data_IF_960262859958
#
_entry.id   IF_960262859958
#
_cell.length_a   1.000
_cell.length_b   1.000
_cell.length_c   1.000
_cell.angle_alpha   90.00
_cell.angle_beta   90.00
_cell.angle_gamma   90.00
#
_symmetry.space_group_name_H-M   'P 1'
#
loop_
_entity.id
_entity.type
_entity.pdbx_description
1 polymer ?
#
# COMPACT_ATOMS: atom_id res chain seq x y z
N UNK A 1 -13.25 26.03 -17.45
CA UNK A 1 -14.39 25.24 -17.39
C UNK A 1 -13.28 23.81 -17.57
N UNK A 2 -13.77 23.57 -15.81
CA UNK A 2 -12.55 22.30 -15.98
C UNK A 2 -12.95 20.95 -16.38
N UNK A 3 -11.97 20.47 -17.82
CA UNK A 3 -12.46 19.36 -17.86
C UNK A 3 -12.73 18.37 -16.80
N UNK A 4 -14.05 17.81 -16.72
CA UNK A 4 -14.60 16.44 -15.75
C UNK A 4 -13.31 15.12 -15.91
N UNK A 5 -12.07 14.94 -15.80
CA UNK A 5 -11.93 13.67 -15.75
C UNK A 5 -12.71 12.98 -14.86
N UNK A 6 -13.27 11.90 -15.87
CA UNK A 6 -14.36 11.02 -15.54
C UNK A 6 -13.30 9.96 -14.65
N UNK A 7 -13.83 9.57 -13.39
CA UNK A 7 -13.38 9.09 -12.20
C UNK A 7 -13.53 7.59 -13.05
N UNK A 8 -12.48 6.83 -13.00
CA UNK A 8 -12.81 5.86 -13.94
C UNK A 8 -12.63 4.66 -12.39
N UNK A 9 -13.23 3.94 -12.74
CA UNK A 9 -13.44 2.63 -11.55
C UNK A 9 -13.72 1.35 -12.14
N UNK A 10 -12.79 0.03 -11.74
CA UNK A 10 -12.87 -1.45 -11.79
C UNK A 10 -13.16 -1.74 -10.75
N UNK A 11 -14.17 -3.10 -10.70
CA UNK A 11 -14.14 -4.19 -10.03
C UNK A 11 -13.11 -4.90 -9.88
N UNK A 12 -12.04 -5.10 -9.28
CA UNK A 12 -10.72 -5.49 -9.11
C UNK A 12 -10.76 -7.15 -8.91
N UNK A 13 -11.92 -7.78 -7.60
CA UNK A 13 -12.14 -8.84 -7.68
C UNK A 13 -13.72 -9.01 -7.18
N UNK A 14 -14.52 -9.46 -7.76
CA UNK A 14 -15.71 -10.21 -7.83
C UNK A 14 -16.08 -10.53 -6.53
N UNK A 15 -17.96 -10.46 -6.30
CA UNK A 15 -18.19 -11.06 -5.25
C UNK A 15 -18.08 -12.62 -4.70
N UNK A 16 -18.07 -13.29 -5.56
CA UNK A 16 -17.37 -14.85 -6.01
C UNK A 16 -15.88 -14.99 -5.51
N UNK A 17 -14.91 -13.71 -5.11
CA UNK A 17 -13.71 -13.90 -5.39
C UNK A 17 -12.70 -14.25 -6.45
N UNK A 18 -13.75 -14.04 -7.54
CA UNK A 18 -12.75 -14.44 -8.96
C UNK A 18 -11.87 -12.91 -9.22
N UNK A 19 -10.44 -12.95 -9.45
CA UNK A 19 -9.98 -11.86 -9.85
C UNK A 19 -10.05 -11.31 -11.45
N UNK A 20 -10.66 -10.04 -11.65
CA UNK A 20 -10.86 -9.22 -13.24
C UNK A 20 -9.60 -8.93 -13.56
N UNK A 21 -8.93 -9.82 -13.88
CA UNK A 21 -7.85 -9.72 -15.11
C UNK A 21 -8.20 -8.28 -16.39
N UNK A 22 -8.73 -8.48 -16.93
CA UNK A 22 -9.54 -8.33 -18.01
C UNK A 22 -9.93 -6.38 -18.09
N UNK A 23 -10.63 -6.38 -16.55
CA UNK A 23 -10.99 -5.39 -16.15
C UNK A 23 -9.87 -4.24 -15.91
N UNK A 24 -8.95 -4.95 -14.57
CA UNK A 24 -7.55 -4.37 -14.67
C UNK A 24 -6.77 -3.57 -15.47
N UNK A 25 -6.50 -4.39 -16.49
CA UNK A 25 -5.50 -4.24 -17.39
C UNK A 25 -6.06 -3.10 -18.22
N UNK A 26 -7.99 -2.96 -18.76
CA UNK A 26 -8.09 -1.67 -19.38
C UNK A 26 -8.12 -0.76 -18.60
N UNK A 27 -7.98 -0.64 -17.26
CA UNK A 27 -7.82 -0.03 -15.44
C UNK A 27 -7.05 0.99 -16.00
N UNK A 28 -5.64 -0.07 -16.32
CA UNK A 28 -4.22 0.83 -15.71
C UNK A 28 -3.88 1.50 -17.41
N UNK A 29 -4.46 0.57 -18.48
CA UNK A 29 -4.85 1.86 -19.90
C UNK A 29 -5.19 3.02 -19.59
N UNK A 30 -6.41 2.77 -19.12
CA UNK A 30 -7.27 4.15 -19.18
C UNK A 30 -6.88 5.31 -18.20
N UNK A 31 -6.08 4.68 -17.09
CA UNK A 31 -5.26 5.97 -16.27
C UNK A 31 -3.90 5.82 -16.50
N UNK A 32 -3.55 5.27 -17.17
CA UNK A 32 -2.00 5.37 -17.69
C UNK A 32 -1.12 5.13 -16.42
N UNK A 33 -1.43 4.11 -15.83
CA UNK A 33 -1.38 4.37 -14.19
C UNK A 33 0.43 3.60 -14.43
N UNK A 34 0.86 2.59 -16.00
CA UNK A 34 2.13 2.13 -16.45
C UNK A 34 3.05 3.35 -16.36
N UNK A 35 2.65 4.40 -16.31
CA UNK A 35 3.58 5.77 -16.78
C UNK A 35 3.87 6.45 -15.75
N UNK A 36 3.51 5.94 -14.58
CA UNK A 36 4.04 6.39 -12.98
C UNK A 36 5.10 5.60 -12.55
N UNK A 37 5.75 4.33 -13.18
CA UNK A 37 6.78 4.16 -12.57
C UNK A 37 6.44 3.72 -10.86
N UNK A 38 7.68 4.21 -10.06
CA UNK A 38 7.02 4.28 -8.98
C UNK A 38 6.60 4.97 -8.33
N UNK A 39 6.11 6.39 -9.08
CA UNK A 39 5.75 7.77 -8.52
C UNK A 39 3.93 7.26 -8.61
N UNK A 40 3.37 6.36 -7.53
CA UNK A 40 2.34 5.59 -7.22
C UNK A 40 2.00 5.45 -6.08
N UNK A 41 0.65 5.50 -5.19
CA UNK A 41 0.45 5.12 -4.14
C UNK A 41 -0.94 3.94 -3.96
N UNK A 42 -1.08 3.10 -3.45
CA UNK A 42 -2.51 2.69 -3.22
C UNK A 42 -2.58 2.73 -1.71
N UNK A 43 -3.87 3.24 -1.48
CA UNK A 43 -5.18 3.37 -0.33
C UNK A 43 -6.09 2.41 -0.37
N UNK A 44 -6.26 1.89 0.79
CA UNK A 44 -7.71 1.07 1.21
C UNK A 44 -8.16 1.25 2.40
N UNK A 45 -9.52 0.62 2.08
CA UNK A 45 -10.36 1.09 3.11
C UNK A 45 -10.47 0.00 3.81
N UNK A 46 -10.84 -1.03 5.19
CA UNK A 46 -11.92 -1.47 5.64
C UNK A 46 -12.26 -1.36 6.46
N UNK A 47 -13.37 -2.11 6.97
CA UNK A 47 -14.22 -2.19 8.47
C UNK A 47 -15.59 -2.54 8.29
N UNK A 48 -16.41 -2.51 9.26
CA UNK A 48 -17.68 -3.12 9.16
C UNK A 48 -18.76 -2.04 8.40
N UNK A 49 -19.37 -3.45 7.62
CA UNK A 49 -20.35 -2.99 6.90
C UNK A 49 -21.42 -1.66 7.17
N UNK A 50 -21.49 -1.06 6.06
CA UNK A 50 -22.33 0.33 6.59
C UNK A 50 -21.84 1.57 7.48
N UNK A 51 -20.34 1.26 7.38
CA UNK A 51 -19.95 2.33 8.08
C UNK A 51 -19.51 3.37 7.37
N UNK A 52 -20.00 4.16 6.31
CA UNK A 52 -20.04 4.72 5.26
C UNK A 52 -18.56 4.74 4.72
N UNK A 53 -17.89 3.96 4.58
CA UNK A 53 -16.69 3.27 3.62
C UNK A 53 -16.45 4.54 2.44
N UNK A 54 -17.53 3.70 1.65
CA UNK A 54 -17.71 4.29 -0.02
C UNK A 54 -17.68 5.38 0.28
N UNK A 55 -18.59 5.93 0.95
CA UNK A 55 -19.00 7.32 1.38
C UNK A 55 -17.89 8.14 1.63
N UNK A 56 -16.67 8.00 2.90
CA UNK A 56 -15.66 8.31 2.82
C UNK A 56 -14.55 8.74 1.69
N UNK A 57 -14.51 7.33 0.80
CA UNK A 57 -13.90 7.12 -0.19
C UNK A 57 -14.07 8.63 -1.27
N UNK A 58 -15.36 8.46 -1.07
CA UNK A 58 -15.92 9.74 -2.51
C UNK A 58 -15.61 11.07 -1.65
N UNK A 59 -15.50 11.29 -0.73
CA UNK A 59 -15.55 12.47 -0.29
C UNK A 59 -14.18 12.66 -0.08
N UNK A 60 -13.06 11.90 0.13
CA UNK A 60 -11.40 12.40 0.49
C UNK A 60 -10.85 12.12 -0.34
N UNK A 61 -10.91 11.20 -2.14
CA UNK A 61 -10.49 11.26 -3.27
C UNK A 61 -11.28 11.25 -4.38
N UNK A 62 -12.83 12.33 -4.44
CA UNK A 62 -13.10 12.13 -5.40
C UNK A 62 -13.73 11.35 -6.18
N UNK A 63 -13.78 9.93 -5.22
CA UNK A 63 -14.14 8.59 -6.28
C UNK A 63 -15.49 8.38 -6.53
N UNK A 64 -16.22 7.53 -7.27
CA UNK A 64 -17.54 7.39 -7.55
C UNK A 64 -17.82 5.86 -6.92
N UNK A 65 -17.79 5.46 -5.93
CA UNK A 65 -17.74 4.04 -5.95
C UNK A 65 -19.30 4.51 -5.28
N UNK A 66 -19.93 3.22 -5.14
CA UNK A 66 -21.62 2.83 -4.89
C UNK A 66 -22.08 3.29 -3.56
N UNK A 67 -22.36 4.23 -3.24
CA UNK A 67 -22.79 4.16 -1.63
C UNK A 67 -24.39 4.04 -1.37
N UNK A 68 -24.79 3.57 0.05
CA UNK A 68 -25.73 2.97 0.54
C UNK A 68 -26.81 4.17 0.43
N UNK A 69 -28.23 3.94 -0.17
CA UNK A 69 -29.21 4.58 -0.20
C UNK A 69 -30.16 4.44 1.39
N UNK A 70 -29.58 5.17 2.17
CA UNK A 70 -29.98 4.74 3.51
C UNK A 70 -31.65 5.01 3.67
N UNK A 71 -32.56 5.42 2.56
CA UNK A 71 -33.80 5.40 2.53
C UNK A 71 -34.48 4.22 2.04
N UNK A 72 -33.70 3.44 1.70
CA UNK A 72 -33.60 1.76 1.00
C UNK A 72 -33.51 0.69 1.72
N UNK A 73 -32.88 1.28 2.89
CA UNK A 73 -32.27 0.11 4.31
C UNK A 73 -31.14 -0.31 4.03
N UNK A 74 -30.63 -0.86 5.13
CA UNK A 74 -29.19 -1.32 5.36
C UNK A 74 -28.62 -2.67 4.39
N UNK A 75 -28.86 -2.57 2.97
CA UNK A 75 -28.71 -3.68 2.21
C UNK A 75 -26.49 -3.56 2.10
N UNK A 76 -25.93 -4.38 1.58
CA UNK A 76 -24.64 -4.79 1.38
C UNK A 76 -24.74 -3.90 -0.29
N UNK A 77 -23.73 -2.68 0.10
CA UNK A 77 -23.60 -1.42 -1.46
C UNK A 77 -22.53 -2.65 -2.12
N UNK A 78 -21.44 -2.62 -1.48
CA UNK A 78 -19.76 -3.25 -1.92
C UNK A 78 -19.79 -4.57 -1.78
N UNK A 79 -20.34 -5.28 -2.90
CA UNK A 79 -19.65 -6.57 -3.00
C UNK A 79 -17.83 -6.62 -3.82
N UNK A 80 -17.26 -7.84 -2.82
CA UNK A 80 -15.77 -7.44 -3.73
C UNK A 80 -15.09 -6.45 -2.97
N UNK A 81 -14.05 -6.57 -3.99
CA UNK A 81 -13.10 -5.03 -3.82
C UNK A 81 -13.13 -4.32 -5.20
N UNK A 82 -13.50 -3.09 -4.75
CA UNK A 82 -13.76 -1.78 -6.09
C UNK A 82 -12.36 -0.90 -6.45
N UNK A 83 -11.87 -1.05 -7.70
CA UNK A 83 -10.34 0.70 -7.33
C UNK A 83 -10.93 1.36 -8.32
N UNK A 84 -10.32 2.61 -7.79
CA UNK A 84 -10.71 3.59 -8.47
C UNK A 84 -9.43 4.50 -8.74
N UNK A 85 -8.80 4.78 -9.38
CA UNK A 85 -7.91 6.61 -9.36
C UNK A 85 -8.62 7.85 -8.40
N UNK A 86 -7.59 8.13 -7.75
CA UNK A 86 -7.72 9.45 -7.67
C UNK A 86 -7.57 10.48 -8.19
N UNK A 87 -9.10 11.53 -8.30
CA UNK A 87 -8.71 13.20 -8.82
C UNK A 87 -7.91 13.45 -7.81
N UNK A 88 -7.02 15.03 -9.04
CA UNK A 88 -6.11 15.72 -7.77
C UNK A 88 -5.50 15.80 -6.79
N UNK A 89 -5.09 14.48 -6.29
CA UNK A 89 -4.09 14.27 -5.74
C UNK A 89 -2.66 13.74 -6.69
N UNK A 90 -1.89 14.44 -6.02
CA UNK A 90 -0.56 14.02 -6.40
C UNK A 90 0.84 13.25 -5.71
N UNK A 91 0.94 11.51 -5.45
CA UNK A 91 1.38 11.14 -6.18
C UNK A 91 -0.03 10.69 -6.91
N UNK A 92 -0.23 9.98 -8.07
CA UNK A 92 -0.88 9.48 -8.34
C UNK A 92 -1.16 8.41 -7.59
N UNK A 93 -3.15 8.58 -7.42
CA UNK A 93 -3.58 7.63 -6.12
C UNK A 93 -4.17 6.70 -6.37
N UNK A 94 -4.44 5.05 -6.38
CA UNK A 94 -5.30 4.27 -6.25
C UNK A 94 -5.68 4.15 -5.23
N UNK A 95 -7.38 4.13 -5.41
CA UNK A 95 -7.87 4.02 -4.25
C UNK A 95 -8.74 2.33 -4.29
N UNK A 96 -8.87 1.77 -3.23
CA UNK A 96 -9.71 0.56 -3.15
C UNK A 96 -10.29 0.71 -1.79
N UNK A 97 -12.03 0.33 -2.29
CA UNK A 97 -12.98 0.12 -1.60
C UNK A 97 -13.45 -1.43 -1.52
N UNK A 98 -12.83 -1.99 -0.10
CA UNK A 98 -13.28 -3.29 -0.10
C UNK A 98 -14.63 -3.53 0.44
N UNK A 99 -15.14 -5.03 0.79
CA UNK A 99 -16.36 -5.49 0.88
C UNK A 99 -16.54 -4.99 2.57
N UNK A 100 -17.37 -4.96 3.10
CA UNK A 100 -17.53 -4.55 4.58
C UNK A 100 -17.82 -5.84 5.27
N UNK A 101 -17.09 -5.72 6.29
CA UNK A 101 -17.23 -7.12 7.66
C UNK A 101 -18.50 -6.67 8.33
N UNK A 102 -18.62 -7.64 8.91
CA UNK A 102 -19.60 -8.51 9.65
C UNK A 102 -21.02 -8.58 8.74
N UNK A 103 -20.89 -8.64 7.44
CA UNK A 103 -22.07 -8.71 7.03
C UNK A 103 -23.19 -10.08 6.79
N UNK A 104 -24.33 -9.42 6.84
CA UNK A 104 -25.19 -10.60 7.50
C UNK A 104 -25.40 -11.85 6.43
N UNK A 105 -25.78 -11.41 5.07
CA UNK A 105 -26.02 -11.55 3.84
C UNK A 105 -24.91 -13.03 3.46
N UNK A 106 -23.83 -13.08 3.85
CA UNK A 106 -23.10 -14.28 3.67
C UNK A 106 -22.68 -15.23 4.24
N UNK A 107 -23.70 -15.50 5.66
CA UNK A 107 -23.59 -16.68 6.58
C UNK A 107 -22.26 -16.77 7.41
N UNK A 108 -21.66 -18.39 7.59
CA UNK A 108 -20.67 -18.50 7.97
C UNK A 108 -19.05 -18.55 7.60
N UNK A 109 -19.49 -18.32 6.15
CA UNK A 109 -18.77 -18.52 5.05
C UNK A 109 -17.96 -16.98 4.72
N UNK A 110 -18.89 -15.80 5.57
CA UNK A 110 -18.11 -14.54 5.20
C UNK A 110 -16.80 -14.06 5.81
N UNK A 111 -16.30 -14.77 7.07
CA UNK A 111 -15.35 -14.85 7.62
C UNK A 111 -13.86 -15.05 6.73
N UNK A 112 -14.16 -15.84 5.85
CA UNK A 112 -12.86 -16.32 4.86
C UNK A 112 -12.49 -14.93 3.89
N UNK A 113 -13.37 -15.03 3.34
CA UNK A 113 -13.37 -13.45 2.01
C UNK A 113 -13.25 -12.10 2.62
N UNK A 114 -13.82 -12.19 3.97
CA UNK A 114 -13.27 -11.10 4.72
C UNK A 114 -11.62 -10.95 5.06
N UNK A 115 -11.22 -12.19 5.57
CA UNK A 115 -9.72 -12.26 5.71
C UNK A 115 -8.68 -11.80 4.71
N UNK A 116 -9.08 -12.67 3.65
CA UNK A 116 -8.91 -12.46 2.37
C UNK A 116 -8.33 -11.39 1.67
N UNK A 117 -9.76 -10.79 1.88
CA UNK A 117 -9.85 -9.35 1.42
C UNK A 117 -8.82 -8.86 2.55
N UNK A 118 -8.61 -8.20 3.38
CA UNK A 118 -7.98 -7.25 4.18
C UNK A 118 -6.81 -7.97 4.27
N UNK A 119 -6.49 -9.39 4.34
CA UNK A 119 -5.16 -9.64 3.66
C UNK A 119 -4.09 -8.81 2.02
N UNK A 120 -5.13 -8.99 1.55
CA UNK A 120 -4.72 -8.49 -0.01
C UNK A 120 -4.61 -6.99 0.00
N UNK A 121 -5.82 -6.40 0.50
CA UNK A 121 -5.36 -4.93 0.85
C UNK A 121 -4.22 -4.74 1.26
N UNK A 122 -3.62 -4.98 2.60
CA UNK A 122 -2.26 -5.20 3.24
C UNK A 122 -0.89 -5.62 2.47
N UNK A 123 -1.74 -6.57 1.38
CA UNK A 123 -0.54 -6.98 0.80
C UNK A 123 0.10 -5.85 -0.46
N UNK A 124 -0.78 -4.99 -1.05
CA UNK A 124 -0.85 -4.06 -2.32
C UNK A 124 -0.81 -2.52 -1.83
N UNK A 125 -1.20 -2.68 -0.68
CA UNK A 125 -1.69 -0.97 0.00
C UNK A 125 -0.21 -0.39 0.69
N UNK A 126 0.18 1.07 0.24
CA UNK A 126 0.75 1.68 1.13
C UNK A 126 0.22 2.50 2.47
N UNK A 127 -0.76 2.24 2.30
CA UNK A 127 -2.11 3.45 3.33
C UNK A 127 -2.90 2.01 3.47
N UNK A 128 -3.42 1.91 4.60
CA UNK A 128 -4.93 0.70 5.17
C UNK A 128 -5.43 1.93 6.03
N UNK A 129 -6.80 2.36 5.94
CA UNK A 129 -7.45 3.46 6.17
C UNK A 129 -8.50 1.78 7.04
N UNK A 130 -8.65 1.62 8.40
CA UNK A 130 -9.46 1.11 9.04
C UNK A 130 -10.51 2.05 9.83
N UNK A 131 -11.33 2.00 9.07
CA UNK A 131 -12.80 2.75 9.61
C UNK A 131 -13.69 1.76 10.73
N UNK A 132 -13.53 2.93 11.82
CA UNK A 132 -14.13 2.35 13.02
C UNK A 132 -14.86 3.33 13.56
N UNK A 133 -16.05 2.45 14.56
CA UNK A 133 -17.01 3.58 15.20
C UNK A 133 -15.88 3.89 16.77
N UNK A 134 -16.64 5.80 16.93
CA UNK A 134 -15.85 6.07 17.77
C UNK A 134 -16.47 5.50 19.22
N UNK A 135 -17.82 4.56 18.81
CA UNK A 135 -18.00 3.66 20.26
C UNK A 135 -17.27 2.09 20.63
N UNK A 136 -16.92 1.80 19.52
CA UNK A 136 -15.77 0.28 19.85
C UNK A 136 -14.38 0.86 20.44
N UNK A 137 -14.17 2.37 20.91
CA UNK A 137 -12.79 2.03 21.06
C UNK A 137 -13.03 1.94 22.74
N UNK A 138 -11.94 1.34 23.36
CA UNK A 138 -11.95 0.35 24.89
C UNK A 138 -12.86 -0.37 25.18
N UNK A 139 -13.52 -1.20 24.19
CA UNK A 139 -14.23 -2.39 24.00
C UNK A 139 -13.93 -3.53 23.98
N UNK A 140 -13.58 -4.27 24.96
CA UNK A 140 -12.86 -5.90 24.57
C UNK A 140 -13.30 -7.05 22.93
N UNK A 141 -14.70 -6.46 22.90
CA UNK A 141 -15.42 -7.22 21.46
C UNK A 141 -15.43 -5.97 20.22
N UNK A 142 -14.83 -5.36 20.31
CA UNK A 142 -15.38 -4.30 18.95
C UNK A 142 -14.68 -4.86 17.95
N UNK A 143 -15.44 -5.04 16.79
CA UNK A 143 -15.71 -5.54 15.14
C UNK A 143 -14.74 -5.45 14.65
N UNK A 144 -13.24 -4.36 14.88
CA UNK A 144 -12.11 -4.83 14.19
C UNK A 144 -11.07 -5.51 15.02
N UNK A 145 -11.13 -5.73 16.12
CA UNK A 145 -9.98 -6.36 17.10
C UNK A 145 -9.61 -7.90 16.38
N UNK A 146 -10.67 -8.51 15.60
CA UNK A 146 -10.38 -10.11 15.15
C UNK A 146 -9.69 -9.92 14.20
N UNK A 147 -10.37 -8.88 13.22
CA UNK A 147 -9.41 -8.81 11.75
C UNK A 147 -8.27 -7.59 12.06
N UNK A 148 -7.78 -6.82 13.08
CA UNK A 148 -6.32 -6.46 13.03
C UNK A 148 -5.58 -7.66 13.77
N UNK A 149 -6.00 -8.37 14.30
CA UNK A 149 -5.43 -9.32 15.29
C UNK A 149 -5.09 -10.44 13.84
N UNK A 150 -5.61 -10.79 12.72
CA UNK A 150 -5.84 -11.82 11.47
C UNK A 150 -4.53 -10.51 10.62
N UNK A 151 -4.64 -9.49 10.61
CA UNK A 151 -4.08 -8.02 9.89
C UNK A 151 -2.40 -9.01 10.88
N UNK A 152 -2.54 -8.50 12.15
CA UNK A 152 -0.90 -8.09 12.35
C UNK A 152 -0.54 -9.97 12.08
N UNK A 153 -0.98 -10.84 12.39
CA UNK A 153 -0.82 -12.05 11.84
C UNK A 153 0.06 -12.54 10.64
N UNK A 154 -0.80 -12.20 9.74
CA UNK A 154 -0.53 -12.22 8.68
C UNK A 154 0.59 -11.81 8.05
N UNK A 155 0.66 -10.08 8.03
CA UNK A 155 1.79 -9.32 7.97
C UNK A 155 3.02 -9.84 8.43
N UNK A 156 3.47 -10.54 9.22
CA UNK A 156 4.55 -10.84 9.33
C UNK A 156 5.14 -12.42 8.98
N UNK A 157 4.37 -12.79 7.74
CA UNK A 157 4.39 -13.77 7.08
C UNK A 157 4.66 -13.34 5.54
N UNK A 158 3.60 -12.17 5.43
CA UNK A 158 3.84 -11.48 4.09
C UNK A 158 5.03 -10.61 3.79
N UNK A 159 6.16 -10.45 4.86
CA UNK A 159 6.87 -9.81 4.87
C UNK A 159 7.41 -8.93 3.17
N UNK A 160 7.36 -8.12 2.86
CA UNK A 160 7.85 -6.89 2.13
C UNK A 160 8.87 -5.81 3.18
N UNK A 161 10.37 -5.57 3.26
CA UNK A 161 10.68 -4.36 4.62
C UNK A 161 10.10 -3.25 4.47
N UNK A 162 9.03 -3.21 3.63
CA UNK A 162 8.45 -1.62 3.54
C UNK A 162 7.19 -1.65 4.86
N UNK A 163 7.54 -0.27 5.45
CA UNK A 163 6.05 0.14 6.52
C UNK A 163 4.85 0.74 5.74
N UNK A 164 3.91 -0.18 6.06
CA UNK A 164 2.44 -0.03 5.71
C UNK A 164 2.03 1.03 6.64
N UNK A 165 1.41 2.34 6.49
CA UNK A 165 0.45 3.32 7.21
C UNK A 165 -0.95 2.03 7.34
N UNK A 166 -1.29 2.46 8.89
CA UNK A 166 -2.06 2.28 9.21
C UNK A 166 -2.88 3.55 9.66
N UNK A 167 -3.88 3.79 9.24
CA UNK A 167 -4.15 5.14 9.32
C UNK A 167 -6.19 4.64 9.70
N UNK A 168 -6.16 4.64 11.39
CA UNK A 168 -7.74 4.63 12.03
C UNK A 168 -8.53 5.72 12.54
N UNK A 169 -9.61 5.71 11.13
CA UNK A 169 -10.40 6.55 11.27
C UNK A 169 -11.65 6.36 12.00
N UNK A 170 -11.69 7.25 13.11
CA UNK A 170 -12.73 7.19 13.72
C UNK A 170 -13.71 7.92 13.39
N UNK A 171 -15.18 7.00 13.01
CA UNK A 171 -16.57 7.59 12.78
C UNK A 171 -17.24 8.06 13.86
N UNK A 172 -17.90 9.13 13.57
CA UNK A 172 -19.13 9.66 14.53
C UNK A 172 -18.30 10.10 15.48
N UNK A 173 -17.47 10.81 16.04
CA UNK A 173 -16.97 11.07 17.13
C UNK A 173 -18.01 11.92 17.87
N UNK A 174 -17.70 11.64 18.90
CA UNK A 174 -18.78 12.61 20.06
C UNK A 174 -17.60 13.49 20.71
N UNK A 175 -18.54 14.10 22.08
CA UNK A 175 -17.94 15.01 22.77
C UNK A 175 -16.74 14.78 23.23
N UNK A 176 -16.03 13.43 23.33
CA UNK A 176 -14.90 12.85 23.94
C UNK A 176 -13.72 13.72 23.11
N UNK A 177 -12.34 14.50 23.25
CA UNK A 177 -11.50 14.74 22.82
C UNK A 177 -10.97 13.38 22.08
N UNK A 178 -9.84 13.79 20.94
CA UNK A 178 -8.83 12.99 20.15
C UNK A 178 -7.95 12.63 21.37
N UNK A 179 -7.17 13.25 22.16
CA UNK A 179 -6.18 13.08 22.83
C UNK A 179 -6.46 11.85 24.50
N UNK A 180 -8.05 12.33 24.52
CA UNK A 180 -8.32 11.15 24.99
C UNK A 180 -8.82 9.63 24.75
N UNK A 181 -8.80 9.68 23.08
CA UNK A 181 -9.57 8.84 22.60
C UNK A 181 -8.06 7.61 22.29
N UNK A 182 -7.24 8.61 21.68
CA UNK A 182 -6.14 8.02 20.93
C UNK A 182 -5.26 6.88 21.60
N UNK A 183 -4.91 7.37 23.34
CA UNK A 183 -4.16 7.04 23.82
C UNK A 183 -4.25 5.21 23.94
N UNK A 184 -5.99 5.32 24.70
CA UNK A 184 -6.84 3.46 24.50
C UNK A 184 -6.27 3.32 23.25
N UNK A 185 -6.60 3.84 21.55
CA UNK A 185 -6.59 2.83 20.94
C UNK A 185 -5.49 2.60 20.59
N UNK A 186 -4.44 3.02 21.54
CA UNK A 186 -2.96 3.10 20.93
C UNK A 186 -2.82 1.96 21.74
N UNK A 187 -3.08 1.82 22.83
CA UNK A 187 -3.10 0.86 23.93
C UNK A 187 -3.40 -0.44 23.26
N UNK A 188 -4.87 -0.80 23.25
CA UNK A 188 -5.65 -1.63 22.07
C UNK A 188 -4.49 -2.09 21.08
N UNK A 189 -4.37 -1.36 19.77
CA UNK A 189 -3.33 -1.83 19.24
C UNK A 189 -2.85 -2.89 19.53
N UNK A 190 -1.56 -1.71 20.78
CA UNK A 190 -0.17 -2.91 21.48
C UNK A 190 -0.86 -3.67 22.08
N UNK A 191 -2.09 -3.77 22.61
CA UNK A 191 -1.99 -5.53 22.84
C UNK A 191 -2.66 -6.43 21.96
N UNK A 192 -3.21 -5.88 21.27
CA UNK A 192 -3.45 -7.39 19.95
C UNK A 192 -2.10 -7.24 19.04
N UNK A 193 -1.14 -6.61 19.12
CA UNK A 193 0.34 -7.03 18.38
C UNK A 193 0.55 -8.29 19.61
N UNK A 194 0.27 -7.50 20.59
CA UNK A 194 1.50 -8.70 21.72
C UNK A 194 0.76 -9.61 21.64
N UNK A 195 -0.50 -10.25 21.18
CA UNK A 195 -1.04 -11.41 21.56
C UNK A 195 -0.76 -12.25 20.31
N UNK A 196 -0.57 -11.87 19.11
CA UNK A 196 -0.05 -12.00 18.21
C UNK A 196 0.95 -13.48 18.26
N UNK A 197 0.95 -14.29 17.71
CA UNK A 197 1.95 -15.33 17.61
C UNK A 197 3.04 -14.91 16.82
N UNK A 198 4.25 -14.96 17.01
CA UNK A 198 5.43 -13.90 16.06
C UNK A 198 6.61 -15.12 15.63
N UNK A 199 7.20 -14.97 14.75
CA UNK A 199 7.95 -15.62 13.84
C UNK A 199 9.31 -15.65 15.28
N UNK A 200 10.27 -16.85 15.16
CA UNK A 200 11.22 -16.25 16.10
C UNK A 200 12.00 -15.24 15.44
N UNK A 201 12.05 -15.03 14.65
CA UNK A 201 13.25 -14.01 13.58
C UNK A 201 12.28 -12.52 14.35
N UNK A 202 11.41 -12.71 14.96
CA UNK A 202 10.55 -11.25 15.00
C UNK A 202 9.90 -11.15 16.50
N UNK A 203 10.37 -11.75 17.26
CA UNK A 203 9.51 -12.24 18.39
C UNK A 203 9.60 -10.51 19.70
N UNK A 204 10.94 -9.76 19.21
CA UNK A 204 11.31 -8.83 19.90
C UNK A 204 10.89 -7.85 19.19
N UNK A 205 10.29 -7.50 17.43
CA UNK A 205 10.44 -6.56 16.45
C UNK A 205 9.26 -5.82 17.28
N UNK A 206 9.37 -4.68 17.69
CA UNK A 206 8.22 -3.57 17.62
C UNK A 206 7.32 -3.20 16.85
N UNK A 207 6.23 -3.06 17.15
CA UNK A 207 4.68 -3.28 15.94
C UNK A 207 5.36 -1.45 14.82
N UNK A 208 6.04 -0.68 15.25
CA UNK A 208 6.73 0.46 14.79
C UNK A 208 7.82 -0.06 13.09
N UNK A 209 8.16 -0.86 13.63
CA UNK A 209 8.84 -1.49 12.24
C UNK A 209 8.64 -2.53 11.31
N UNK A 210 7.02 -2.23 11.62
CA UNK A 210 6.29 -2.71 10.16
C UNK A 210 5.08 -1.95 10.10
N UNK A 211 4.24 -1.07 10.73
CA UNK A 211 3.39 -0.26 10.92
C UNK A 211 3.81 1.66 11.49
N UNK A 212 3.55 2.34 10.00
CA UNK A 212 3.08 3.39 10.90
C UNK A 212 1.20 3.68 11.37
N UNK A 213 1.60 4.07 12.22
CA UNK A 213 0.04 4.09 12.65
C UNK A 213 -0.48 5.51 13.26
N UNK A 214 -1.35 6.09 12.26
CA UNK A 214 -2.21 7.23 12.53
C UNK A 214 -3.63 7.45 12.98
N UNK A 215 -3.92 8.15 13.63
CA UNK A 215 -5.22 8.24 13.93
C UNK A 215 -5.79 9.60 13.73
N UNK A 216 -6.93 9.76 12.84
CA UNK A 216 -8.01 10.73 12.54
C UNK A 216 -9.36 10.49 13.25
N UNK A 217 -9.83 11.59 13.78
CA UNK A 217 -11.51 11.64 13.99
C UNK A 217 -12.32 12.30 12.97
N UNK A 218 -13.64 11.74 12.82
CA UNK A 218 -14.03 12.77 11.45
C UNK A 218 -15.61 12.95 12.99
N UNK A 219 -16.47 14.15 12.63
CA UNK A 219 -18.01 14.18 12.98
C UNK A 219 -18.79 13.39 11.93
N UNK A 220 -20.09 13.04 13.16
CA UNK A 220 -21.07 12.39 12.25
C UNK A 220 -21.18 12.86 10.44
N UNK A 221 -21.46 12.37 9.72
CA UNK A 221 -21.69 12.68 8.47
C UNK A 221 -23.44 13.12 8.29
N UNK A 222 -24.28 12.57 8.72
CA UNK A 222 -25.12 12.71 8.86
C UNK A 222 -26.03 14.11 9.92
N UNK A 223 -25.25 14.22 11.27
CA UNK A 223 -25.60 14.88 11.80
C UNK A 223 -24.94 16.43 12.18
N UNK A 224 -23.26 16.25 11.47
CA UNK A 224 -22.60 17.28 10.86
C UNK A 224 -21.73 17.16 9.95
N UNK A 225 -22.74 17.32 8.82
CA UNK A 225 -22.39 17.48 7.69
C UNK A 225 -21.32 18.35 7.04
N UNK A 226 -21.02 19.84 7.67
CA UNK A 226 -20.23 20.84 7.21
C UNK A 226 -19.11 20.71 8.01
N UNK A 227 -18.95 19.98 8.85
CA UNK A 227 -17.83 19.86 9.72
C UNK A 227 -16.77 18.73 9.36
N UNK A 228 -18.00 17.42 8.99
CA UNK A 228 -16.98 16.56 8.56
C UNK A 228 -16.25 16.40 6.93
N UNK A 229 -17.25 17.62 6.42
CA UNK A 229 -16.39 17.82 4.71
C UNK A 229 -15.39 19.01 5.35
N UNK A 230 -15.02 19.55 6.12
CA UNK A 230 -13.93 20.45 6.73
C UNK A 230 -13.13 19.51 6.95
N UNK A 231 -13.32 18.58 7.79
CA UNK A 231 -11.94 17.38 8.50
C UNK A 231 -11.72 16.74 7.38
N UNK A 232 -12.76 16.14 6.65
CA UNK A 232 -11.89 15.41 5.06
C UNK A 232 -11.23 16.32 3.87
N UNK A 233 -11.39 17.33 4.27
CA UNK A 233 -10.59 18.25 3.19
C UNK A 233 -9.43 18.15 4.32
N UNK A 234 -9.23 18.80 4.90
CA UNK A 234 -7.91 18.47 5.87
C UNK A 234 -6.90 17.39 5.88
N UNK A 235 -7.85 16.36 6.00
CA UNK A 235 -7.13 15.07 6.02
C UNK A 235 -6.71 14.43 4.83
N UNK A 236 -7.57 15.00 3.35
CA UNK A 236 -6.64 14.72 1.92
C UNK A 236 -5.88 15.61 1.85
N UNK A 237 -5.52 16.88 2.38
CA UNK A 237 -3.92 17.09 2.59
C UNK A 237 -2.96 16.76 2.83
N UNK A 238 -3.14 15.68 3.46
CA UNK A 238 -2.19 14.68 4.46
C UNK A 238 -1.63 13.88 3.26
N UNK A 239 -2.94 13.36 1.82
CA UNK A 239 -2.72 12.62 0.67
C UNK A 239 -1.72 13.16 -0.28
N UNK A 240 -1.45 14.28 -0.06
CA UNK A 240 -0.21 15.22 -1.29
C UNK A 240 0.88 14.81 -0.42
N UNK A 241 1.81 14.44 -1.43
CA UNK A 241 3.06 13.76 -1.60
C UNK A 241 3.13 12.85 -0.72
N UNK A 242 2.15 12.12 -0.50
CA UNK A 242 2.23 11.15 0.17
C UNK A 242 3.85 10.35 0.13
N UNK A 243 4.25 10.18 -0.83
CA UNK A 243 5.39 9.34 -1.15
C UNK A 243 6.47 10.21 -0.91
N UNK A 244 6.16 11.33 -0.55
CA UNK A 244 7.57 11.91 -0.34
C UNK A 244 8.04 11.27 0.92
N UNK A 245 9.83 11.31 1.13
CA UNK A 245 10.00 11.07 2.59
C UNK A 245 9.66 11.43 3.91
N UNK A 246 8.98 10.68 5.04
CA UNK A 246 8.41 11.17 5.69
C UNK A 246 6.72 11.31 5.50
N UNK A 247 6.10 10.77 4.42
CA UNK A 247 5.04 11.03 4.23
C UNK A 247 4.33 9.89 4.48
N UNK A 248 3.10 9.66 4.16
CA UNK A 248 2.16 8.64 4.42
C UNK A 248 2.53 7.41 3.77
N UNK A 249 3.00 6.97 2.44
CA UNK A 249 3.40 5.78 1.55
C UNK A 249 5.10 6.65 1.40
N UNK A 250 5.90 7.49 2.34
CA UNK A 250 6.94 7.44 2.22
C UNK A 250 8.14 6.33 2.18
N UNK A 251 7.73 4.86 2.82
CA UNK A 251 8.84 3.90 2.35
C UNK A 251 8.14 2.92 1.31
N UNK A 252 9.14 3.43 -0.12
CA UNK A 252 9.18 3.26 -1.07
C UNK A 252 10.18 1.41 -1.38
N UNK A 253 10.60 0.94 -0.03
CA UNK A 253 11.56 -0.14 -0.12
C UNK A 253 10.27 -1.23 -0.87
N UNK A 254 10.54 -2.42 -1.59
CA UNK A 254 9.48 -3.53 -2.06
C UNK A 254 7.98 -2.79 -2.96
N UNK A 255 7.86 -1.53 -3.27
CA UNK A 255 6.83 -1.03 -4.04
C UNK A 255 7.07 -1.66 -5.57
N UNK A 256 5.86 -2.08 -6.31
CA UNK A 256 6.42 -2.83 -7.42
C UNK A 256 6.09 -1.54 -8.49
N UNK A 257 6.57 -1.51 -9.72
CA UNK A 257 6.28 -0.36 -10.73
C UNK A 257 4.90 -0.40 -11.09
N UNK A 258 4.71 0.51 -11.46
CA UNK A 258 3.23 0.61 -11.88
C UNK A 258 2.35 -0.01 -13.14
N UNK A 259 4.16 -0.45 -13.99
CA UNK A 259 3.78 -1.66 -15.40
C UNK A 259 3.41 -3.03 -14.65
N UNK A 260 4.39 -3.15 -13.63
CA UNK A 260 3.85 -5.05 -13.05
C UNK A 260 2.34 -5.07 -12.10
N UNK A 261 2.11 -4.20 -11.61
CA UNK A 261 0.89 -3.55 -10.61
C UNK A 261 -0.04 -4.68 -10.87
N UNK A 262 -0.64 -4.86 -11.92
CA UNK A 262 -1.71 -6.28 -12.48
C UNK A 262 -1.02 -7.32 -12.15
N UNK A 263 -0.18 -7.77 -12.50
CA UNK A 263 0.39 -9.23 -12.11
C UNK A 263 0.60 -9.70 -10.93
N UNK A 264 1.14 -8.72 -10.28
CA UNK A 264 1.52 -8.32 -8.88
C UNK A 264 0.31 -8.52 -7.80
N UNK A 265 -0.71 -7.80 -8.37
CA UNK A 265 -2.11 -8.18 -7.75
C UNK A 265 -2.84 -8.95 -8.04
N UNK A 266 -2.71 -9.90 -9.16
CA UNK A 266 -3.23 -11.10 -9.29
C UNK A 266 -2.43 -12.19 -8.73
N UNK A 267 -0.98 -12.74 -8.81
CA UNK A 267 -0.61 -13.83 -7.86
C UNK A 267 -0.16 -13.69 -6.88
N UNK A 268 -0.58 -12.26 -5.54
CA UNK A 268 -0.80 -12.30 -4.18
C UNK A 268 -2.51 -12.81 -4.11
N UNK A 269 -3.44 -12.21 -4.88
CA UNK A 269 -4.67 -13.10 -4.91
C UNK A 269 -4.53 -14.37 -4.80
N UNK A 270 -3.89 -14.38 -5.55
CA UNK A 270 -3.95 -16.17 -6.06
C UNK A 270 -3.43 -17.25 -4.74
N UNK A 271 -2.00 -16.47 -4.38
CA UNK A 271 -2.14 -17.41 -3.32
C UNK A 271 -2.63 -17.06 -2.00
N UNK A 272 -3.27 -15.85 -1.90
CA UNK A 272 -4.50 -15.97 -0.77
C UNK A 272 -5.56 -16.76 -0.62
N UNK A 273 -6.00 -17.04 -2.16
CA UNK A 273 -7.44 -18.06 -2.53
C UNK A 273 -6.72 -19.29 -2.31
N UNK A 274 -5.91 -19.78 -2.49
CA UNK A 274 -5.11 -20.94 -2.55
C UNK A 274 -5.07 -21.65 -1.18
N UNK A 275 -5.09 -20.26 -0.02
CA UNK A 275 -5.06 -21.16 1.53
C UNK A 275 -3.17 -21.81 1.84
N UNK A 276 -2.38 -21.08 0.76
CA UNK A 276 -1.06 -21.92 0.65
C UNK A 276 -0.73 -20.79 2.23
N UNK A 277 0.58 -21.93 2.69
CA UNK A 277 1.21 -20.99 3.76
C UNK A 277 2.03 -19.60 2.78
N UNK A 278 1.21 -17.88 3.37
CA UNK A 278 1.22 -17.14 3.14
C UNK A 278 2.86 -17.09 2.65
N UNK A 279 3.83 -17.55 2.64
CA UNK A 279 5.27 -17.22 2.35
C UNK A 279 4.95 -17.07 0.32
N UNK A 280 4.85 -15.62 0.15
CA UNK A 280 4.90 -15.36 -0.83
C UNK A 280 6.43 -15.62 -1.85
N UNK A 281 7.65 -16.84 -1.85
CA UNK A 281 9.19 -16.58 -2.20
C UNK A 281 8.79 -15.82 -4.07
N UNK A 282 7.73 -16.18 -4.88
CA UNK A 282 7.32 -15.73 -6.16
C UNK A 282 7.34 -14.55 -6.23
N UNK A 283 7.00 -14.08 -5.40
CA UNK A 283 6.16 -12.34 -5.31
C UNK A 283 7.41 -12.02 -4.74
N UNK A 284 8.67 -12.10 -4.03
CA UNK A 284 9.18 -11.52 -3.27
C UNK A 284 10.68 -11.56 -4.43
N UNK A 285 10.77 -12.86 -5.33
CA UNK A 285 11.73 -12.86 -6.22
C UNK A 285 11.17 -11.63 -7.54
N UNK A 286 10.41 -11.91 -7.57
CA UNK A 286 9.28 -11.13 -8.62
C UNK A 286 9.68 -9.29 -8.44
N UNK A 287 9.31 -8.61 -7.14
CA UNK A 287 9.43 -7.28 -6.81
C UNK A 287 10.88 -7.38 -6.68
N UNK A 288 12.16 -8.36 -6.24
CA UNK A 288 13.35 -7.97 -6.45
C UNK A 288 14.29 -8.36 -7.80
N UNK A 289 13.47 -9.31 -8.82
CA UNK A 289 14.04 -9.09 -10.21
C UNK A 289 13.50 -7.96 -10.68
N UNK A 290 12.65 -7.55 -10.90
CA UNK A 290 12.67 -6.14 -11.45
C UNK A 290 13.07 -5.27 -10.84
N UNK A 291 13.51 -4.51 -9.08
CA UNK A 291 13.72 -3.47 -8.18
C UNK A 291 15.07 -3.50 -8.81
N UNK A 292 15.81 -4.73 -8.59
CA UNK A 292 17.05 -5.13 -8.68
C UNK A 292 17.93 -4.42 -9.92
N UNK A 293 17.19 -4.63 -11.21
CA UNK A 293 17.11 -4.53 -12.50
C UNK A 293 16.83 -2.82 -12.96
N UNK A 294 16.21 -2.18 -12.10
CA UNK A 294 16.16 -1.15 -12.34
C UNK A 294 16.89 -0.32 -11.55
N UNK A 295 17.32 -0.58 -10.10
CA UNK A 295 18.51 0.33 -9.33
C UNK A 295 19.68 -0.05 -10.07
N UNK A 296 20.24 -1.33 -10.60
CA UNK A 296 21.09 -1.73 -11.55
C UNK A 296 21.61 -0.80 -13.20
N UNK A 297 20.22 -0.72 -13.26
CA UNK A 297 20.42 0.56 -15.08
C UNK A 297 20.43 1.67 -14.04
N UNK A 298 19.69 2.27 -13.06
CA UNK A 298 19.96 3.64 -12.67
C UNK A 298 21.59 3.97 -12.48
N UNK A 299 22.40 2.80 -11.66
CA UNK A 299 23.36 2.80 -11.34
C UNK A 299 24.64 2.82 -12.28
N UNK A 300 24.27 1.88 -13.51
CA UNK A 300 24.66 1.92 -14.76
C UNK A 300 25.04 3.45 -15.25
N UNK A 301 23.80 3.93 -15.92
CA UNK A 301 23.24 5.33 -16.34
C UNK A 301 24.30 6.13 -15.78
N UNK A 302 24.08 6.21 -14.37
CA UNK A 302 25.11 7.26 -13.35
C UNK A 302 26.66 6.89 -13.64
N UNK A 303 27.04 5.79 -13.45
CA UNK A 303 28.16 5.41 -14.03
C UNK A 303 28.49 6.17 -15.08
N UNK A 304 28.01 6.07 -16.47
CA UNK A 304 28.13 6.07 -17.92
C UNK A 304 27.98 7.97 -17.95
N UNK A 305 27.62 8.72 -17.18
CA UNK A 305 27.21 10.11 -17.17
C UNK A 305 28.50 10.35 -16.30
N UNK A 306 29.07 10.02 -15.41
CA UNK A 306 30.28 10.45 -14.38
C UNK A 306 31.17 11.01 -15.27
N UNK A 307 31.75 12.45 -15.12
CA UNK A 307 32.55 13.30 -15.30
C UNK A 307 34.38 12.94 -15.46
N UNK A 308 34.85 12.04 -14.47
CA UNK A 308 35.66 10.95 -14.83
C UNK A 308 35.87 10.12 -15.49
N UNK A 309 34.57 9.13 -15.88
CA UNK A 309 34.43 8.60 -17.13
C UNK A 309 34.50 8.91 -18.32
N UNK A 310 34.03 10.05 -18.86
CA UNK A 310 33.54 10.59 -19.92
C UNK A 310 35.61 11.27 -19.99
N UNK A 311 36.43 11.85 -19.14
CA UNK A 311 37.82 11.88 -19.20
C UNK A 311 38.20 10.87 -19.48
N UNK A 312 37.98 9.59 -19.06
CA UNK A 312 38.86 8.49 -19.65
C UNK A 312 38.43 8.20 -21.54
N UNK A 313 37.32 8.16 -21.09
CA UNK A 313 36.89 8.17 -23.03
C UNK A 313 37.49 8.80 -23.49
N UNK A 314 37.41 9.98 -23.57
CA UNK A 314 38.29 11.07 -24.57
C UNK A 314 39.42 10.98 -24.56
N UNK A 315 40.40 10.66 -23.28
CA UNK A 315 41.70 10.46 -23.10
C UNK A 315 42.48 9.13 -24.23
N UNK A 316 41.64 7.98 -23.92
CA UNK A 316 41.53 6.18 -24.41
C UNK A 316 41.62 6.70 -25.64
N UNK A 317 40.84 7.60 -27.25
CA UNK A 317 40.84 7.83 -28.02
C UNK A 317 41.92 8.07 -28.76
N UNK A 318 42.76 8.60 -27.71
CA UNK A 318 44.39 9.50 -28.37
C UNK A 318 45.44 8.97 -27.66
N UNK A 319 45.44 8.05 -27.23
CA UNK A 319 46.65 7.09 -26.42
C UNK A 319 46.40 6.20 -25.36
N UNK A 320 47.06 5.85 -24.78
CA UNK A 320 46.95 5.11 -22.95
C UNK A 320 46.89 6.51 -21.95
N UNK A 321 45.64 6.07 -21.20
CA UNK A 321 45.16 6.79 -19.75
C UNK A 321 46.59 5.95 -18.71
N UNK A 322 46.87 6.99 -18.16
CA UNK A 322 47.91 6.74 -16.91
C UNK A 322 47.07 6.21 -15.92
N UNK A 323 47.54 5.14 -15.33
CA UNK A 323 46.66 4.06 -14.74
C UNK A 323 45.11 3.96 -14.62
N UNK A 324 44.70 3.50 -15.86
CA UNK A 324 43.76 3.12 -16.41
C UNK A 324 42.89 2.31 -15.45
N UNK A 325 43.98 0.97 -15.18
CA UNK A 325 42.83 -0.29 -14.61
C UNK A 325 42.40 0.70 -12.98
N UNK A 326 43.14 1.43 -12.21
CA UNK A 326 42.92 1.87 -11.51
C UNK A 326 41.69 2.75 -10.86
N UNK A 327 41.89 3.33 -11.77
CA UNK A 327 40.61 4.38 -11.98
C UNK A 327 39.56 3.74 -12.50
N UNK A 328 39.09 2.77 -13.33
CA UNK A 328 38.46 2.20 -13.37
C UNK A 328 37.58 1.53 -12.26
N UNK A 329 38.85 0.54 -12.07
CA UNK A 329 38.21 -0.17 -10.40
C UNK A 329 37.75 0.91 -9.75
N UNK A 330 38.18 1.94 -9.48
CA UNK A 330 37.74 2.69 -8.38
C UNK A 330 36.14 3.28 -9.07
N UNK A 331 35.73 3.55 -9.95
CA UNK A 331 34.47 3.55 -10.60
C UNK A 331 33.71 2.62 -10.50
N UNK A 332 34.20 1.86 -10.92
CA UNK A 332 33.35 -0.26 -10.45
C UNK A 332 33.14 0.25 -9.12
N UNK A 333 33.45 0.50 -8.55
CA UNK A 333 33.45 0.00 -7.03
C UNK A 333 32.12 0.89 -6.25
N UNK A 334 32.63 2.23 -6.83
CA UNK A 334 31.63 3.20 -6.39
C UNK A 334 30.11 2.71 -7.00
N UNK A 335 29.97 2.05 -7.53
CA UNK A 335 28.89 2.38 -9.06
C UNK A 335 28.07 0.73 -8.54
N UNK A 336 29.47 -0.04 -8.02
CA UNK A 336 28.36 -1.57 -7.00
C UNK A 336 28.14 -1.58 -5.81
N UNK A 337 29.34 -0.24 -4.85
CA UNK A 337 28.49 -0.05 -3.79
C UNK A 337 27.37 0.70 -3.40
N UNK A 338 27.18 1.41 -4.57
CA UNK A 338 25.94 2.16 -4.42
C UNK A 338 24.51 1.66 -4.58
N UNK A 339 25.20 0.11 -5.48
CA UNK A 339 23.52 -0.52 -5.59
C UNK A 339 23.61 -1.01 -4.96
N UNK A 340 24.57 -2.02 -4.16
CA UNK A 340 24.74 -2.85 -2.79
C UNK A 340 23.94 -2.46 -1.76
N UNK A 341 24.23 -0.95 -1.79
CA UNK A 341 23.23 -0.15 -0.43
C UNK A 341 22.25 -0.30 -0.78
N UNK A 342 21.37 -0.02 -1.94
CA UNK A 342 20.25 0.16 -2.59
C UNK A 342 19.48 -1.57 -2.59
N UNK A 343 20.06 -2.30 -3.05
CA UNK A 343 19.68 -3.51 -3.42
C UNK A 343 19.38 -4.28 -2.07
N UNK A 344 19.81 -4.27 -1.18
CA UNK A 344 20.27 -4.77 0.46
C UNK A 344 19.08 -5.32 0.98
N UNK A 345 17.74 -4.30 0.84
CA UNK A 345 16.61 -5.22 1.39
C UNK A 345 16.26 -6.37 0.25
N UNK A 346 16.47 -6.53 -0.87
CA UNK A 346 15.92 -7.43 -1.80
C UNK A 346 16.18 -8.86 -1.56
N UNK A 347 15.84 -10.20 -2.46
CA UNK A 347 15.88 -11.50 -2.21
C UNK A 347 17.72 -11.64 -2.93
N UNK A 348 18.56 -12.51 -1.98
CA UNK A 348 20.20 -12.52 -2.36
C UNK A 348 20.41 -13.18 -3.54
N UNK A 349 19.87 -14.25 -3.71
CA UNK A 349 19.72 -15.11 -4.83
C UNK A 349 20.01 -13.83 -6.15
N UNK A 350 18.51 -12.67 -6.12
CA UNK A 350 18.35 -11.88 -7.30
C UNK A 350 19.45 -11.26 -7.20
N UNK A 351 19.10 -10.01 -6.14
CA UNK A 351 20.20 -8.92 -5.96
C UNK A 351 21.89 -9.26 -6.85
N UNK A 352 22.37 -10.49 -6.12
CA UNK A 352 23.84 -11.16 -6.59
C UNK A 352 23.38 -11.56 -8.12
N UNK A 353 22.61 -12.21 -9.01
CA UNK A 353 22.62 -12.01 -9.84
C UNK A 353 22.65 -11.30 -10.71
N UNK A 354 22.10 -9.79 -10.63
CA UNK A 354 22.02 -8.65 -10.80
C UNK A 354 23.24 -7.75 -11.26
N UNK A 355 23.92 -7.93 -9.62
CA UNK A 355 25.49 -7.00 -9.26
C UNK A 355 26.13 -7.78 -9.92
N UNK A 356 26.22 -8.85 -10.30
CA UNK A 356 27.08 -9.35 -11.67
C UNK A 356 26.97 -9.30 -12.93
N UNK A 357 26.08 -8.99 -13.06
CA UNK A 357 25.52 -8.27 -14.73
C UNK A 357 25.92 -6.79 -14.88
N UNK A 358 25.94 -6.00 -13.81
CA UNK A 358 26.19 -4.77 -13.68
C UNK A 358 27.97 -4.77 -13.18
N UNK A 359 28.74 -6.16 -12.80
CA UNK A 359 30.27 -6.11 -13.03
C UNK A 359 30.53 -6.19 -14.05
#
# INVERSE_FOLDING_TARGET
MANGEVCCSTQLIDGDGMFNVTGIDQFIRDVKLAECGLSYAVVSIMGPQSSGKSTLLNQLFGTNFREMDAFRGRSQTTKGIWMARCAGIEPCTLVMDLEGTDGRERGEDDTTFEKQSALFALAVSDIVLINMWCHDIGREQAANKPLLKTVFQVMMRLFSPRKTTLMFVIRDKTKTPLEHLEPVLREDIQKIWDSVPKPEAHQETPLSEFFNVEVVALSSFEEKEEQFREQVAGLKQRFHHSIAPGGLAGDRRGVVPASGFSFSAQQIWKVIKENRDLDLPAHKVMVATVRCEEIANEKFASFCDNEDWHQIEEVVQSGPYPNFGKKLSSLMKICLSDYDGEAVYFDEGVRTGKRKQLE
#
